data_IF_203362014114
#
_entry.id   IF_203362014114
#
_cell.length_a   1.000
_cell.length_b   1.000
_cell.length_c   1.000
_cell.angle_alpha   90.00
_cell.angle_beta   90.00
_cell.angle_gamma   90.00
#
_symmetry.space_group_name_H-M   'P 1'
#
loop_
_entity.id
_entity.type
_entity.pdbx_description
1 polymer ?
#
# COMPACT_ATOMS: atom_id res chain seq x y z
N UNK A 1 28.92 72.56 -41.64
CA UNK A 1 27.55 73.24 -41.40
C UNK A 1 26.93 72.76 -40.34
N UNK A 2 25.92 73.44 -39.60
CA UNK A 2 25.89 73.13 -38.46
C UNK A 2 24.63 72.21 -38.12
N UNK A 3 23.89 71.42 -36.82
CA UNK A 3 23.93 72.24 -36.02
C UNK A 3 22.32 71.49 -35.62
N UNK A 4 21.78 70.96 -34.06
CA UNK A 4 21.75 71.23 -33.03
C UNK A 4 20.91 70.49 -31.88
N UNK A 5 20.89 69.71 -31.07
CA UNK A 5 20.68 70.09 -29.61
C UNK A 5 19.49 70.44 -29.60
N UNK A 6 18.61 70.12 -28.23
CA UNK A 6 18.37 69.84 -27.14
C UNK A 6 16.99 69.07 -26.64
N UNK A 7 17.31 68.53 -25.28
CA UNK A 7 15.99 68.49 -24.22
C UNK A 7 14.96 67.95 -24.61
N UNK A 8 13.82 67.74 -23.90
CA UNK A 8 14.45 67.44 -22.32
C UNK A 8 12.87 66.29 -21.86
N UNK A 9 13.78 65.79 -20.42
CA UNK A 9 12.91 64.88 -19.18
C UNK A 9 11.48 65.47 -19.28
N UNK A 10 10.67 64.86 -18.46
CA UNK A 10 9.76 65.07 -17.92
C UNK A 10 8.01 64.02 -17.74
N UNK A 11 8.20 62.78 -16.68
CA UNK A 11 7.11 62.47 -15.61
C UNK A 11 5.83 62.26 -15.90
N UNK A 12 5.52 60.87 -15.52
CA UNK A 12 4.03 60.26 -15.79
C UNK A 12 2.65 61.13 -15.04
N UNK A 13 1.80 61.18 -15.58
CA UNK A 13 0.96 60.05 -14.24
C UNK A 13 -0.17 59.00 -14.62
N UNK A 14 0.08 58.56 -13.09
CA UNK A 14 -0.64 57.00 -13.20
C UNK A 14 -2.35 57.09 -13.40
N UNK A 15 -3.14 56.07 -13.72
CA UNK A 15 -4.07 55.66 -13.71
C UNK A 15 -4.51 54.36 -13.80
N UNK A 16 -5.22 54.26 -12.78
CA UNK A 16 -5.79 53.12 -11.99
C UNK A 16 -6.64 52.45 -13.00
N UNK A 17 -6.93 51.62 -13.15
CA UNK A 17 -8.61 50.83 -13.07
C UNK A 17 -8.12 49.43 -13.00
N UNK A 18 -9.02 48.86 -11.97
CA UNK A 18 -9.43 47.93 -12.32
C UNK A 18 -10.94 47.99 -11.18
N UNK A 19 -12.08 47.15 -11.45
CA UNK A 19 -12.15 45.30 -11.98
C UNK A 19 -13.09 44.84 -12.49
N UNK A 20 -13.37 43.71 -12.61
CA UNK A 20 -14.11 43.06 -13.13
C UNK A 20 -14.11 41.78 -13.77
N UNK A 21 -13.20 40.73 -12.96
CA UNK A 21 -14.38 39.36 -12.25
C UNK A 21 -14.90 38.12 -13.31
N UNK A 22 -14.10 36.94 -13.36
CA UNK A 22 -14.58 35.91 -14.04
C UNK A 22 -14.30 35.21 -15.18
N UNK A 23 -13.78 33.98 -15.56
CA UNK A 23 -14.00 32.86 -15.03
C UNK A 23 -13.07 31.82 -14.52
N UNK A 24 -13.59 30.79 -13.40
CA UNK A 24 -12.22 29.98 -12.63
C UNK A 24 -11.73 28.87 -13.80
N UNK A 25 -11.10 28.90 -13.27
CA UNK A 25 -9.72 27.05 -13.86
C UNK A 25 -10.27 26.30 -14.56
N UNK A 26 -10.29 26.68 -16.01
CA UNK A 26 -9.42 25.70 -16.74
C UNK A 26 -8.48 25.26 -16.64
N UNK A 27 -8.10 23.99 -16.07
CA UNK A 27 -7.02 23.65 -15.39
C UNK A 27 -6.89 22.62 -16.25
N UNK A 28 -6.31 22.67 -17.60
CA UNK A 28 -5.82 22.05 -18.59
C UNK A 28 -5.18 20.96 -17.84
N UNK A 29 -5.75 19.73 -17.10
CA UNK A 29 -5.10 18.47 -17.09
C UNK A 29 -3.84 18.10 -18.10
N UNK A 30 -3.26 18.81 -17.82
CA UNK A 30 -2.00 18.60 -19.02
C UNK A 30 -2.34 16.80 -19.10
N UNK A 31 -2.47 16.35 -19.44
CA UNK A 31 -2.08 14.57 -19.80
C UNK A 31 -0.89 14.36 -19.79
N UNK A 32 -0.29 13.74 -18.45
CA UNK A 32 1.06 13.92 -18.73
C UNK A 32 1.51 12.79 -19.25
N UNK A 33 2.86 12.67 -20.17
CA UNK A 33 2.88 11.90 -21.58
C UNK A 33 3.59 10.86 -20.13
N UNK A 34 3.50 9.79 -19.58
CA UNK A 34 4.33 10.12 -18.60
C UNK A 34 5.20 8.29 -18.91
N UNK A 35 6.01 7.85 -19.26
CA UNK A 35 6.68 6.73 -19.38
C UNK A 35 6.50 6.35 -17.60
N UNK A 36 6.11 5.16 -17.53
CA UNK A 36 6.32 4.94 -15.96
C UNK A 36 6.85 3.69 -15.29
N UNK A 37 7.77 3.78 -14.70
CA UNK A 37 8.30 2.02 -14.29
C UNK A 37 8.01 1.11 -13.14
N UNK A 38 7.46 -0.08 -12.92
CA UNK A 38 6.98 -0.28 -11.93
C UNK A 38 8.13 -2.20 -11.45
N UNK A 39 8.35 -1.86 -9.99
CA UNK A 39 9.17 -3.20 -10.14
C UNK A 39 8.02 -4.12 -9.07
N UNK A 40 7.13 -4.10 -9.04
CA UNK A 40 5.71 -4.77 -8.46
C UNK A 40 5.29 -4.14 -7.20
N UNK A 41 4.60 -4.67 -6.13
CA UNK A 41 4.14 -4.39 -5.41
C UNK A 41 4.82 -3.96 -4.58
N UNK A 42 5.58 -4.61 -4.10
CA UNK A 42 6.67 -4.01 -2.44
C UNK A 42 8.10 -3.73 -3.51
N UNK A 43 8.85 -2.80 -3.59
CA UNK A 43 10.01 -2.86 -3.88
C UNK A 43 11.39 -3.23 -3.08
N UNK A 44 10.82 -4.57 -2.12
CA UNK A 44 11.59 -5.42 -1.81
C UNK A 44 11.67 -6.60 -1.94
N UNK A 45 12.64 -7.47 -1.94
CA UNK A 45 12.28 -8.53 -2.65
C UNK A 45 13.37 -9.53 -2.10
N UNK A 46 12.90 -10.90 -1.28
CA UNK A 46 14.16 -11.45 -0.76
C UNK A 46 14.34 -12.65 -0.88
N UNK A 47 15.37 -13.53 -1.33
CA UNK A 47 16.05 -14.56 -1.65
C UNK A 47 16.87 -15.11 -0.56
N UNK A 48 16.89 -16.28 -0.99
CA UNK A 48 17.62 -17.76 -0.22
C UNK A 48 19.09 -17.71 -0.55
N UNK A 49 19.98 -17.86 0.06
CA UNK A 49 21.73 -18.14 -0.90
C UNK A 49 21.71 -18.94 -1.63
N UNK A 50 21.92 -18.91 -2.91
CA UNK A 50 22.26 -19.86 -4.04
C UNK A 50 20.71 -20.35 -4.52
N UNK A 51 20.07 -19.39 -4.64
CA UNK A 51 18.98 -19.63 -4.95
C UNK A 51 18.73 -18.69 -6.09
N UNK A 52 17.74 -19.16 -7.22
CA UNK A 52 17.01 -17.99 -8.26
C UNK A 52 16.50 -17.06 -7.74
N UNK A 53 16.43 -15.67 -8.12
CA UNK A 53 15.96 -14.43 -7.65
C UNK A 53 15.32 -14.06 -8.86
N UNK A 54 14.12 -13.80 -9.04
CA UNK A 54 13.20 -12.72 -9.78
C UNK A 54 13.23 -11.30 -9.62
N UNK A 55 13.52 -10.58 -10.18
CA UNK A 55 13.52 -9.01 -10.36
C UNK A 55 12.43 -8.09 -10.97
N UNK A 56 11.12 -8.48 -10.85
CA UNK A 56 10.09 -7.79 -11.33
C UNK A 56 10.21 -6.26 -11.88
N UNK A 57 9.77 -6.00 -13.13
CA UNK A 57 10.02 -4.73 -13.38
C UNK A 57 9.08 -5.09 -15.08
N UNK A 58 7.80 -3.56 -15.04
CA UNK A 58 7.10 -3.20 -15.79
C UNK A 58 7.40 -2.18 -15.81
N UNK A 59 7.39 -1.83 -17.41
CA UNK A 59 6.90 -0.26 -17.89
C UNK A 59 5.09 0.04 -18.35
N UNK A 60 5.18 1.26 -18.28
CA UNK A 60 3.77 1.69 -19.27
C UNK A 60 4.15 2.93 -19.49
N UNK A 61 3.15 3.17 -21.13
CA UNK A 61 3.43 4.18 -22.15
C UNK A 61 1.77 4.80 -22.38
N UNK A 62 1.79 6.46 -22.46
CA UNK A 62 0.64 6.78 -22.98
C UNK A 62 0.48 6.38 -24.41
N UNK A 63 1.78 6.32 -25.18
CA UNK A 63 1.30 6.14 -26.88
C UNK A 63 2.22 5.20 -27.14
N UNK A 64 2.72 4.37 -26.80
CA UNK A 64 3.39 2.74 -26.55
C UNK A 64 4.67 3.27 -26.82
N UNK A 65 5.70 2.49 -27.34
CA UNK A 65 7.20 3.04 -27.57
C UNK A 65 7.73 2.62 -29.05
N UNK A 66 8.66 3.04 -29.42
CA UNK A 66 9.33 2.73 -30.28
C UNK A 66 10.98 2.41 -30.04
N UNK A 67 11.93 1.59 -30.53
CA UNK A 67 12.94 1.70 -30.10
C UNK A 67 13.54 2.33 -28.85
N UNK A 68 12.69 1.52 -27.78
CA UNK A 68 13.36 1.88 -26.31
C UNK A 68 14.03 0.71 -25.75
N UNK A 69 14.68 1.69 -24.78
CA UNK A 69 16.08 0.98 -24.50
C UNK A 69 15.75 0.76 -22.72
N UNK A 70 15.97 -0.85 -22.29
CA UNK A 70 16.24 -0.73 -20.85
C UNK A 70 17.02 -1.40 -20.58
N UNK A 71 17.64 -1.01 -19.10
CA UNK A 71 19.10 -1.20 -18.54
C UNK A 71 18.69 -1.49 -17.16
N UNK A 72 19.00 -2.65 -16.71
CA UNK A 72 19.45 -3.12 -15.36
C UNK A 72 21.04 -2.54 -14.42
N UNK A 73 20.68 -2.16 -13.68
CA UNK A 73 22.03 -1.19 -12.72
C UNK A 73 21.90 -2.23 -11.57
N UNK A 74 22.88 -2.44 -10.99
CA UNK A 74 23.22 -3.28 -9.63
C UNK A 74 23.95 -1.68 -9.06
N UNK A 75 23.32 -1.47 -7.60
CA UNK A 75 24.31 -0.55 -6.54
C UNK A 75 24.47 1.10 -7.22
N UNK A 76 23.51 0.85 -8.32
CA UNK A 76 23.51 2.51 -9.12
C UNK A 76 24.51 2.56 -10.34
N UNK A 77 25.71 1.87 -10.48
CA UNK A 77 27.05 1.85 -11.08
C UNK A 77 27.20 0.33 -12.26
N UNK A 78 26.69 -0.01 -11.83
CA UNK A 78 27.46 -1.40 -12.48
C UNK A 78 26.43 -2.21 -13.40
N UNK A 79 26.01 -1.89 -15.04
CA UNK A 79 25.26 -2.87 -15.87
C UNK A 79 25.68 -3.94 -15.38
N UNK A 80 24.17 -4.62 -15.10
CA UNK A 80 23.87 -5.93 -15.07
C UNK A 80 23.24 -6.78 -16.93
N UNK A 81 22.41 -5.35 -17.16
CA UNK A 81 21.50 -6.08 -18.43
C UNK A 81 21.55 -4.87 -18.83
N UNK A 82 21.42 -4.76 -20.39
CA UNK A 82 21.29 -3.61 -20.91
C UNK A 82 20.17 -4.37 -22.82
N UNK A 83 18.99 -4.06 -22.63
CA UNK A 83 18.00 -4.60 -23.70
C UNK A 83 17.68 -2.92 -24.67
N UNK A 84 17.30 -3.63 -26.06
CA UNK A 84 16.30 -3.06 -26.62
C UNK A 84 14.80 -3.44 -27.24
N UNK A 85 14.39 -3.04 -27.26
CA UNK A 85 12.60 -3.24 -28.13
C UNK A 85 12.42 -2.35 -29.17
N UNK A 86 12.21 -2.99 -30.58
CA UNK A 86 11.81 -1.90 -31.62
C UNK A 86 10.61 -1.90 -31.43
N UNK A 87 9.57 -2.81 -31.27
CA UNK A 87 8.17 -2.34 -31.27
C UNK A 87 7.54 -3.34 -30.35
N UNK A 88 6.37 -3.30 -30.41
CA UNK A 88 5.16 -4.07 -29.89
C UNK A 88 5.12 -5.55 -30.13
N UNK A 89 5.29 -5.96 -31.55
CA UNK A 89 5.79 -7.21 -32.65
C UNK A 89 6.97 -7.53 -32.15
N UNK A 90 7.83 -7.48 -31.71
CA UNK A 90 9.13 -7.76 -31.70
C UNK A 90 9.53 -8.21 -30.02
N UNK A 91 10.14 -9.05 -30.10
CA UNK A 91 10.74 -9.66 -28.92
C UNK A 91 12.41 -8.81 -28.60
N UNK A 92 12.67 -8.48 -27.14
CA UNK A 92 13.79 -7.96 -26.38
C UNK A 92 14.66 -8.54 -27.51
N UNK A 93 15.82 -6.95 -28.03
CA UNK A 93 17.07 -7.69 -28.38
C UNK A 93 18.05 -7.38 -27.25
N UNK A 94 19.03 -8.20 -27.19
CA UNK A 94 19.80 -8.44 -26.06
C UNK A 94 21.47 -7.74 -26.80
N UNK A 95 21.50 -6.90 -25.93
CA UNK A 95 22.82 -5.77 -26.22
C UNK A 95 24.34 -6.19 -25.75
N UNK A 96 23.94 -6.40 -23.98
CA UNK A 96 24.81 -6.93 -22.61
C UNK A 96 24.25 -7.07 -21.39
N UNK A 97 25.44 -8.10 -21.23
CA UNK A 97 24.40 -8.52 -19.91
C UNK A 97 25.37 -9.65 -19.27
N UNK A 98 25.42 -9.54 -17.80
CA UNK A 98 26.06 -10.40 -16.84
C UNK A 98 25.91 -11.97 -17.00
N UNK A 99 26.71 -12.97 -17.58
CA UNK A 99 26.51 -14.09 -17.43
C UNK A 99 25.27 -14.96 -16.15
N UNK A 100 25.47 -14.09 -14.81
CA UNK A 100 24.43 -14.77 -13.88
C UNK A 100 22.72 -14.39 -14.05
N UNK A 101 22.68 -13.50 -14.77
CA UNK A 101 21.43 -13.01 -15.46
C UNK A 101 21.05 -13.24 -16.47
N UNK A 102 19.29 -13.47 -16.95
CA UNK A 102 18.80 -14.01 -17.80
C UNK A 102 17.24 -13.51 -17.69
N UNK A 103 17.04 -12.91 -18.98
CA UNK A 103 16.33 -12.06 -19.39
C UNK A 103 14.62 -12.72 -19.32
N UNK A 104 13.81 -12.60 -18.74
CA UNK A 104 12.59 -13.55 -18.82
C UNK A 104 11.16 -12.62 -18.97
N UNK A 105 11.23 -12.01 -19.15
CA UNK A 105 10.22 -10.64 -19.88
C UNK A 105 9.63 -10.55 -21.04
N UNK A 106 8.68 -10.11 -21.30
CA UNK A 106 8.02 -10.38 -22.69
C UNK A 106 7.39 -9.00 -22.86
N UNK A 107 7.30 -8.02 -24.16
CA UNK A 107 6.62 -7.07 -24.39
C UNK A 107 5.50 -7.00 -25.58
N UNK A 108 5.44 -8.16 -26.13
CA UNK A 108 4.77 -8.99 -26.95
C UNK A 108 3.49 -9.00 -26.80
N UNK A 109 3.07 -9.81 -25.17
CA UNK A 109 2.00 -9.95 -24.39
C UNK A 109 1.00 -8.57 -24.04
N UNK A 110 0.23 -8.55 -23.10
CA UNK A 110 -0.66 -7.68 -22.60
C UNK A 110 0.54 -6.40 -21.79
N UNK A 111 1.14 -7.28 -21.11
CA UNK A 111 2.03 -7.02 -20.41
C UNK A 111 3.34 -6.72 -20.70
N UNK A 112 3.79 -5.22 -20.66
CA UNK A 112 4.98 -4.82 -21.14
C UNK A 112 5.99 -4.86 -20.52
N UNK A 113 6.57 -6.11 -19.98
CA UNK A 113 7.18 -6.69 -19.11
C UNK A 113 8.91 -7.04 -19.52
N UNK A 114 9.23 -6.37 -18.33
CA UNK A 114 11.01 -6.15 -18.83
C UNK A 114 12.08 -6.66 -17.21
N UNK A 115 11.32 -8.15 -16.71
CA UNK A 115 12.01 -8.45 -15.58
C UNK A 115 13.08 -9.49 -15.72
N UNK A 116 14.45 -9.66 -15.07
CA UNK A 116 15.25 -10.27 -14.91
C UNK A 116 15.17 -11.39 -13.99
N UNK A 117 15.58 -12.44 -14.26
CA UNK A 117 16.39 -13.82 -13.00
C UNK A 117 17.36 -13.06 -12.67
N UNK A 118 18.06 -13.27 -11.28
CA UNK A 118 19.45 -13.54 -11.09
C UNK A 118 19.88 -15.08 -10.71
N UNK A 119 20.41 -15.49 -11.12
CA UNK A 119 20.81 -16.96 -10.87
C UNK A 119 21.95 -17.01 -9.81
N UNK A 120 21.99 -18.01 -8.75
CA UNK A 120 22.83 -18.27 -7.84
C UNK A 120 23.13 -17.28 -7.03
N UNK A 121 22.45 -16.76 -6.60
CA UNK A 121 21.86 -15.20 -5.26
C UNK A 121 23.08 -16.17 -3.80
N UNK A 122 24.05 -14.85 -4.00
CA UNK A 122 25.34 -14.88 -2.94
C UNK A 122 24.73 -13.48 -2.20
N UNK A 123 25.21 -13.41 -0.89
CA UNK A 123 25.47 -12.80 0.31
C UNK A 123 25.74 -11.29 -0.22
N UNK A 124 26.85 -10.95 -1.00
CA UNK A 124 27.14 -10.30 -1.92
C UNK A 124 26.41 -9.56 -2.91
N UNK A 125 25.07 -10.30 -3.66
CA UNK A 125 23.88 -9.92 -4.08
C UNK A 125 23.56 -8.91 -3.50
N UNK A 126 23.36 -8.86 -2.32
CA UNK A 126 22.66 -7.87 -1.24
C UNK A 126 22.13 -6.56 -2.16
N UNK A 127 21.60 -5.77 -2.14
CA UNK A 127 21.76 -4.62 -2.49
C UNK A 127 20.61 -3.90 -3.39
N UNK A 128 20.92 -2.60 -4.52
CA UNK A 128 19.92 -1.86 -5.14
C UNK A 128 20.18 -2.54 -6.57
N UNK A 129 19.48 -2.94 -7.10
CA UNK A 129 18.93 -3.05 -8.60
C UNK A 129 18.08 -2.31 -8.85
N UNK A 130 18.50 -1.77 -9.94
CA UNK A 130 17.50 -0.46 -10.66
C UNK A 130 17.24 -0.84 -11.88
N UNK A 131 16.08 -0.69 -12.50
CA UNK A 131 15.21 -0.88 -13.87
C UNK A 131 15.33 0.23 -14.50
N UNK A 132 16.01 0.77 -15.46
CA UNK A 132 16.27 2.29 -15.97
C UNK A 132 15.28 2.21 -17.31
N UNK A 133 14.66 2.93 -17.33
CA UNK A 133 13.75 2.70 -19.27
C UNK A 133 13.84 4.31 -19.77
N UNK A 134 14.08 3.84 -20.91
CA UNK A 134 14.09 5.37 -21.61
C UNK A 134 12.87 5.11 -23.07
N UNK A 135 12.25 5.84 -23.51
CA UNK A 135 11.21 5.50 -24.60
C UNK A 135 11.56 6.88 -25.10
N UNK A 136 12.04 6.71 -26.70
CA UNK A 136 12.29 7.77 -27.42
C UNK A 136 11.29 8.03 -28.24
N UNK A 137 10.40 7.83 -28.25
CA UNK A 137 8.56 7.55 -28.82
C UNK A 137 8.18 9.15 -27.85
N UNK A 138 8.32 9.07 -26.62
CA UNK A 138 7.47 9.89 -25.61
C UNK A 138 8.48 11.33 -25.26
N UNK A 139 8.82 11.86 -26.52
CA UNK A 139 10.03 12.87 -26.36
C UNK A 139 11.48 12.45 -25.78
N UNK A 140 12.07 11.12 -25.56
CA UNK A 140 13.06 10.52 -24.80
C UNK A 140 12.40 10.48 -23.10
N UNK A 141 11.56 10.59 -22.95
CA UNK A 141 11.15 10.30 -21.74
C UNK A 141 12.02 8.77 -20.79
N UNK A 142 12.34 9.25 -19.34
CA UNK A 142 13.13 8.41 -18.85
C UNK A 142 12.37 8.45 -17.37
N UNK A 143 12.49 7.03 -16.86
CA UNK A 143 11.98 6.65 -15.72
C UNK A 143 12.60 5.79 -14.84
N UNK A 144 13.04 5.45 -13.63
CA UNK A 144 13.80 4.04 -13.23
C UNK A 144 12.55 4.07 -11.75
N UNK A 145 13.00 2.59 -11.56
CA UNK A 145 12.16 2.09 -10.33
C UNK A 145 13.21 1.14 -10.08
N UNK A 146 13.30 1.20 -8.51
CA UNK A 146 14.50 0.31 -7.78
C UNK A 146 13.80 -0.73 -6.55
N UNK A 147 14.64 -1.86 -7.11
CA UNK A 147 14.23 -2.89 -5.87
C UNK A 147 15.77 -3.17 -4.90
N UNK A 148 14.65 -3.48 -3.86
CA UNK A 148 16.34 -3.57 -2.57
C UNK A 148 16.06 -5.43 -2.50
N UNK A 149 17.09 -6.05 -2.83
CA UNK A 149 17.60 -7.42 -2.87
C UNK A 149 18.21 -7.51 -0.95
N UNK A 150 17.60 -8.12 -0.62
CA UNK A 150 17.81 -8.99 0.78
C UNK A 150 18.20 -10.48 0.59
N UNK A 151 19.51 -10.79 0.99
CA UNK A 151 19.44 -12.36 1.12
C UNK A 151 19.65 -13.05 2.30
N UNK A 152 18.97 -13.91 2.34
CA UNK A 152 18.93 -14.75 3.57
C UNK A 152 19.13 -16.12 3.55
N UNK A 153 19.67 -16.63 5.17
CA UNK A 153 19.78 -17.86 4.96
C UNK A 153 18.68 -18.81 4.61
N UNK A 154 17.62 -18.44 5.57
CA UNK A 154 16.01 -18.93 6.06
C UNK A 154 14.91 -17.81 5.48
N UNK A 155 14.21 -18.60 4.82
CA UNK A 155 12.78 -17.89 4.59
C UNK A 155 11.91 -17.93 6.01
N UNK A 156 11.71 -17.00 6.85
CA UNK A 156 10.91 -16.69 7.63
C UNK A 156 9.57 -16.34 7.21
N UNK A 157 8.14 -17.05 7.41
CA UNK A 157 6.99 -16.00 6.81
C UNK A 157 6.77 -15.82 7.99
N UNK A 158 5.98 -13.88 7.18
CA UNK A 158 5.42 -13.13 7.73
C UNK A 158 4.55 -13.68 9.04
N UNK A 159 4.66 -14.12 10.25
CA UNK A 159 3.44 -14.41 11.00
C UNK A 159 2.55 -13.72 11.09
N UNK A 160 1.25 -14.41 10.09
CA UNK A 160 -0.59 -14.05 10.30
C UNK A 160 -0.95 -14.01 11.73
N UNK A 161 0.19 -14.55 12.66
CA UNK A 161 0.11 -14.70 13.96
C UNK A 161 -0.88 -13.38 14.49
N UNK A 162 -0.25 -11.92 14.36
CA UNK A 162 -1.03 -10.73 14.88
C UNK A 162 -2.41 -10.76 14.37
N UNK A 163 -2.53 -10.67 12.83
CA UNK A 163 -4.31 -10.83 12.78
C UNK A 163 -4.82 -11.82 13.83
N UNK A 164 -4.36 -13.43 13.39
CA UNK A 164 -5.31 -14.33 13.66
C UNK A 164 -5.08 -14.18 15.65
N UNK A 165 -4.10 -13.40 16.27
CA UNK A 165 -4.45 -12.91 17.02
C UNK A 165 -6.11 -12.31 17.72
N UNK A 166 -5.48 -10.87 16.63
CA UNK A 166 -6.80 -9.85 16.60
C UNK A 166 -8.05 -10.26 16.32
N UNK A 167 -8.52 -11.45 15.51
CA UNK A 167 -9.33 -12.26 14.81
C UNK A 167 -10.05 -12.98 16.49
N UNK A 168 -9.37 -13.72 16.28
CA UNK A 168 -10.03 -14.72 17.99
C UNK A 168 -10.27 -13.65 19.10
N UNK A 169 -9.51 -12.59 19.67
CA UNK A 169 -10.02 -11.73 20.63
C UNK A 169 -11.46 -11.20 20.54
N UNK A 170 -11.68 -10.52 19.12
CA UNK A 170 -12.99 -9.88 19.04
C UNK A 170 -14.24 -10.87 18.75
N UNK A 171 -13.64 -12.50 17.83
CA UNK A 171 -14.94 -13.45 18.21
C UNK A 171 -15.12 -14.01 19.06
N UNK A 172 -14.06 -14.07 20.31
CA UNK A 172 -14.08 -14.57 21.44
C UNK A 172 -15.06 -13.61 22.67
N UNK A 173 -14.73 -12.08 22.37
CA UNK A 173 -16.00 -11.47 23.25
C UNK A 173 -17.53 -11.26 22.72
N UNK A 174 -17.83 -11.47 21.41
CA UNK A 174 -18.81 -11.30 20.75
C UNK A 174 -19.45 -12.99 21.09
N UNK A 175 -18.66 -14.18 20.99
CA UNK A 175 -19.06 -15.10 21.39
C UNK A 175 -19.47 -15.68 22.56
N UNK A 176 -18.28 -14.87 23.41
CA UNK A 176 -19.03 -15.31 24.64
C UNK A 176 -20.40 -14.24 25.58
N UNK A 177 -20.50 -13.07 24.91
CA UNK A 177 -21.71 -12.17 25.02
C UNK A 177 -23.16 -12.91 24.62
N UNK A 178 -22.94 -13.96 22.90
CA UNK A 178 -23.72 -14.32 22.80
C UNK A 178 -24.60 -15.76 23.52
N UNK A 179 -23.33 -16.58 23.98
CA UNK A 179 -23.66 -17.49 24.69
C UNK A 179 -24.04 -17.47 25.90
N UNK A 180 -23.40 -15.80 26.84
CA UNK A 180 -24.29 -15.43 27.86
C UNK A 180 -26.00 -15.11 28.19
N UNK A 181 -25.81 -14.31 27.09
CA UNK A 181 -27.24 -14.12 26.91
C UNK A 181 -28.36 -15.18 26.50
N UNK A 182 -27.69 -16.25 25.35
CA UNK A 182 -28.42 -17.60 25.20
C UNK A 182 -29.13 -18.09 26.76
N UNK A 183 -28.06 -18.47 27.61
CA UNK A 183 -27.51 -19.10 29.07
C UNK A 183 -29.13 -18.37 30.11
N UNK A 184 -28.82 -16.97 30.09
CA UNK A 184 -29.36 -16.22 30.67
C UNK A 184 -31.16 -16.52 30.11
N UNK A 185 -31.27 -16.17 29.09
CA UNK A 185 -32.49 -17.16 28.41
C UNK A 185 -33.80 -18.05 28.51
N UNK A 186 -32.28 -19.31 28.36
CA UNK A 186 -32.93 -20.17 29.42
C UNK A 186 -33.26 -20.48 30.87
N UNK A 187 -32.23 -19.75 31.79
CA UNK A 187 -32.33 -19.76 33.17
C UNK A 187 -33.79 -18.65 33.08
N UNK A 188 -34.19 -17.95 32.72
CA UNK A 188 -34.95 -17.06 33.33
C UNK A 188 -36.70 -18.18 32.34
N UNK A 189 -36.14 -19.05 31.65
CA UNK A 189 -37.13 -19.54 31.05
C UNK A 189 -37.62 -20.76 32.27
N UNK A 190 -36.69 -21.10 32.63
CA UNK A 190 -37.03 -22.65 33.90
C UNK A 190 -37.42 -21.57 34.93
N UNK A 191 -37.14 -20.89 35.29
CA UNK A 191 -37.26 -19.80 36.83
C UNK A 191 -38.70 -19.95 36.10
N UNK A 192 -39.33 -19.20 35.01
CA UNK A 192 -40.90 -18.80 34.71
C UNK A 192 -41.40 -19.88 34.81
N UNK A 193 -41.08 -21.12 34.41
CA UNK A 193 -41.76 -22.28 34.10
C UNK A 193 -42.57 -23.24 35.67
N UNK A 194 -41.30 -22.76 36.53
CA UNK A 194 -41.00 -23.04 37.94
C UNK A 194 -42.31 -22.65 38.40
N UNK A 195 -42.44 -21.10 38.52
CA UNK A 195 -43.49 -20.31 39.14
C UNK A 195 -44.61 -20.29 38.51
N UNK A 196 -44.91 -20.57 37.43
CA UNK A 196 -46.34 -20.82 37.10
C UNK A 196 -46.99 -22.45 36.94
N UNK A 197 -46.09 -23.72 37.43
CA UNK A 197 -46.17 -24.58 38.56
C UNK A 197 -46.38 -24.60 39.73
N UNK A 198 -45.82 -23.41 40.43
CA UNK A 198 -46.42 -23.15 42.13
C UNK A 198 -46.97 -22.28 42.30
N UNK A 199 -47.94 -21.71 41.47
CA UNK A 199 -49.22 -21.21 42.33
C UNK A 199 -50.58 -21.97 41.93
N UNK A 200 -50.40 -23.28 42.21
CA UNK A 200 -51.37 -24.42 42.90
C UNK A 200 -50.37 -25.46 43.58
N UNK A 201 -50.56 -25.03 45.05
CA UNK A 201 -50.03 -25.53 45.82
C UNK A 201 -50.12 -25.29 47.36
N UNK A 202 -51.43 -24.97 47.93
CA UNK A 202 -52.11 -24.77 49.21
C UNK A 202 -51.34 -23.85 49.97
N UNK A 203 -52.13 -22.82 50.33
CA UNK A 203 -52.22 -22.05 51.55
C UNK A 203 -52.55 -22.87 52.90
N UNK A 204 -52.52 -22.17 54.01
CA UNK A 204 -52.55 -22.66 55.40
C UNK A 204 -51.31 -23.20 56.32
N UNK A 205 -51.42 -22.55 57.51
CA UNK A 205 -50.45 -23.51 58.19
C UNK A 205 -49.65 -22.32 59.24
N UNK A 206 -50.37 -21.93 60.01
CA UNK A 206 -49.65 -21.07 61.23
C UNK A 206 -49.05 -21.80 62.65
N UNK A 207 -47.89 -21.24 62.99
CA UNK A 207 -47.68 -21.18 64.10
C UNK A 207 -46.25 -20.41 64.37
N UNK A 208 -46.84 -19.71 65.82
CA UNK A 208 -45.88 -19.00 66.69
C UNK A 208 -44.32 -18.98 66.58
N UNK A 209 -44.18 -17.47 67.19
CA UNK A 209 -42.50 -16.81 67.55
C UNK A 209 -43.35 -15.65 68.04
N UNK A 210 -43.19 -15.38 69.55
CA UNK A 210 -43.27 -14.12 70.51
C UNK A 210 -42.51 -13.30 69.83
N UNK A 211 -42.27 -12.25 70.06
CA UNK A 211 -42.17 -10.81 70.88
C UNK A 211 -40.55 -10.60 71.52
N UNK A 212 -40.88 -8.79 71.83
CA UNK A 212 -39.66 -8.36 72.06
C UNK A 212 -38.52 -8.58 72.01
N UNK A 213 -37.93 -7.40 71.82
CA UNK A 213 -37.84 -5.91 72.33
C UNK A 213 -36.13 -5.40 72.09
N UNK A 214 -36.13 -4.51 71.39
CA UNK A 214 -35.04 -2.97 72.02
C UNK A 214 -34.06 -3.15 71.78
N UNK A 215 -32.71 -2.49 71.57
CA UNK A 215 -32.12 -1.32 71.40
C UNK A 215 -31.48 -0.89 70.08
N UNK A 216 -31.50 -0.02 69.03
CA UNK A 216 -31.25 1.59 69.44
C UNK A 216 -29.82 1.65 69.46
N UNK A 217 -29.08 2.33 68.89
CA UNK A 217 -27.64 2.87 68.86
C UNK A 217 -27.21 3.12 68.15
N UNK A 218 -27.81 4.79 67.48
CA UNK A 218 -27.58 5.33 66.51
C UNK A 218 -26.34 6.41 66.91
N UNK A 219 -25.21 6.86 66.67
CA UNK A 219 -24.48 7.94 66.39
C UNK A 219 -23.55 8.00 68.14
N UNK A 220 -21.96 8.78 68.04
CA UNK A 220 -21.52 9.90 67.55
C UNK A 220 -20.31 9.98 68.09
N UNK A 221 -19.49 10.17 67.39
CA UNK A 221 -18.94 11.81 66.94
C UNK A 221 -17.72 11.63 65.69
#
# INVERSE_FOLDING_TARGET
GPGAQDGTRGGKPVASLSPALSLPGLHICAIAIALEVSVGKTNTVMALNNSNVLLPCTFTTCIGFQDLVFTWYFNSTEMIYHGKIKNKATEPTLISRNPRVEFVGSTTKKDNNISIVLNGVEFSDAGKYTCHVKNPKEKNAQHNATIFLTVVHKMVETDNTVTVIIVSVVGGLIGLLILFMLIKRVVLFIIKKTQDGKAVGTGTGMSSGRALSVHAGRSVW
#
